data_IF_878268060481
#
_entry.id   IF_878268060481
#
_cell.length_a   1.000
_cell.length_b   1.000
_cell.length_c   1.000
_cell.angle_alpha   90.00
_cell.angle_beta   90.00
_cell.angle_gamma   90.00
#
_symmetry.space_group_name_H-M   'P 1'
#
loop_
_entity.id
_entity.type
_entity.pdbx_description
1 polymer ?
#
# COMPACT_ATOMS: atom_id res chain seq x y z
N UNK A 1 -9.44 45.23 1.74
CA UNK A 1 -10.63 44.62 0.89
C UNK A 1 -10.12 43.22 0.78
N UNK A 2 -10.72 42.61 1.26
CA UNK A 2 -11.07 41.33 1.82
C UNK A 2 -11.82 40.48 0.35
N UNK A 3 -11.01 40.05 -0.56
CA UNK A 3 -11.27 39.31 -1.58
C UNK A 3 -12.76 38.30 -1.06
N UNK A 4 -13.61 38.48 -1.78
CA UNK A 4 -14.71 37.61 -1.64
C UNK A 4 -13.53 36.05 -2.27
N UNK A 5 -13.46 35.14 -1.89
CA UNK A 5 -12.86 34.18 -2.75
C UNK A 5 -14.05 34.02 -3.72
N UNK A 6 -13.40 33.75 -4.63
CA UNK A 6 -14.73 33.53 -6.24
C UNK A 6 -14.56 31.98 -6.17
N UNK A 7 -16.02 31.78 -5.12
CA UNK A 7 -16.55 30.48 -5.48
C UNK A 7 -16.67 30.56 -7.13
N UNK A 8 -16.34 28.68 -7.32
CA UNK A 8 -16.16 28.05 -8.57
C UNK A 8 -17.39 27.07 -8.03
N UNK A 9 -18.59 26.79 -9.47
CA UNK A 9 -19.46 26.10 -9.26
C UNK A 9 -19.43 25.01 -10.32
N UNK A 10 -19.39 23.44 -10.21
CA UNK A 10 -18.89 22.49 -10.68
C UNK A 10 -20.09 21.36 -10.80
N UNK A 11 -20.28 20.97 -11.86
CA UNK A 11 -20.82 19.85 -12.02
C UNK A 11 -20.11 18.77 -12.98
N UNK A 12 -20.31 17.63 -12.02
CA UNK A 12 -19.30 16.58 -12.19
C UNK A 12 -20.05 15.59 -12.59
N UNK A 13 -20.40 14.72 -14.20
CA UNK A 13 -21.17 13.81 -14.02
C UNK A 13 -22.66 13.83 -13.71
N UNK A 14 -23.10 14.89 -13.46
CA UNK A 14 -24.27 15.48 -13.24
C UNK A 14 -24.61 15.98 -11.58
N UNK A 15 -23.31 15.50 -10.81
CA UNK A 15 -23.38 15.81 -9.26
C UNK A 15 -23.06 17.48 -8.95
N UNK A 16 -23.46 18.06 -8.39
CA UNK A 16 -22.61 19.69 -8.16
C UNK A 16 -21.80 19.39 -6.98
N UNK A 17 -20.78 20.41 -7.27
CA UNK A 17 -19.29 20.64 -5.84
C UNK A 17 -19.05 22.42 -6.20
N UNK A 18 -18.92 22.98 -5.03
CA UNK A 18 -18.64 24.43 -4.94
C UNK A 18 -17.34 24.66 -4.11
N UNK A 19 -16.03 24.67 -4.49
CA UNK A 19 -15.20 25.74 -3.90
C UNK A 19 -14.35 26.54 -4.69
N UNK A 20 -13.43 27.48 -4.00
CA UNK A 20 -12.60 28.72 -4.47
C UNK A 20 -11.98 28.42 -5.55
N UNK A 21 -11.88 29.42 -6.12
CA UNK A 21 -10.23 29.10 -7.51
C UNK A 21 -9.46 28.49 -7.40
N UNK A 22 -8.88 29.52 -5.75
CA UNK A 22 -7.68 28.94 -4.91
C UNK A 22 -7.50 27.55 -4.30
N UNK A 23 -8.56 26.84 -4.54
CA UNK A 23 -8.65 25.40 -4.25
C UNK A 23 -7.84 24.83 -5.63
N UNK A 24 -8.73 25.23 -6.73
CA UNK A 24 -9.32 24.16 -8.17
C UNK A 24 -7.43 24.87 -8.88
N UNK A 25 -6.80 25.83 -8.14
CA UNK A 25 -5.47 26.16 -8.74
C UNK A 25 -4.24 26.27 -8.17
N UNK A 26 -4.50 25.66 -6.63
CA UNK A 26 -3.53 25.16 -5.46
C UNK A 26 -2.42 24.20 -6.48
N UNK A 27 -2.64 23.17 -7.18
CA UNK A 27 -1.82 22.27 -7.89
C UNK A 27 -1.84 22.65 -9.30
N UNK A 28 -1.08 21.78 -9.79
CA UNK A 28 -0.44 22.30 -11.26
C UNK A 28 -2.23 20.53 -11.48
N UNK A 29 -2.37 20.98 -12.90
CA UNK A 29 -3.14 20.05 -13.43
C UNK A 29 -4.18 20.59 -14.04
N UNK A 30 -5.48 19.72 -14.42
CA UNK A 30 -6.60 20.21 -15.31
C UNK A 30 -7.11 21.30 -14.58
N UNK A 31 -7.39 21.33 -13.47
CA UNK A 31 -8.41 22.65 -13.48
C UNK A 31 -7.72 23.81 -13.15
N UNK A 32 -6.48 23.62 -12.87
CA UNK A 32 -5.44 25.08 -13.12
C UNK A 32 -5.71 25.31 -14.74
N UNK A 33 -4.64 24.58 -15.02
CA UNK A 33 -4.58 24.19 -16.43
C UNK A 33 -6.12 25.34 -17.45
N UNK A 34 -7.34 24.88 -17.32
CA UNK A 34 -8.52 25.38 -17.47
C UNK A 34 -8.78 26.74 -16.89
N UNK A 35 -8.35 26.96 -15.88
CA UNK A 35 -9.06 27.99 -15.19
C UNK A 35 -8.18 29.42 -15.10
N UNK A 36 -6.80 29.19 -15.81
CA UNK A 36 -5.97 29.69 -15.75
C UNK A 36 -5.87 30.10 -17.37
N UNK A 37 -5.86 29.42 -18.20
CA UNK A 37 -5.58 29.69 -19.41
C UNK A 37 -7.43 29.78 -20.62
N UNK A 38 -7.35 30.57 -21.33
CA UNK A 38 -8.45 31.12 -22.44
C UNK A 38 -9.13 29.64 -23.12
N UNK A 39 -9.07 28.53 -22.41
CA UNK A 39 -9.85 27.19 -23.18
C UNK A 39 -11.03 27.27 -22.79
N UNK A 40 -12.11 27.37 -24.20
CA UNK A 40 -13.34 27.06 -23.61
C UNK A 40 -14.01 26.20 -22.52
N UNK A 41 -14.63 26.85 -21.86
CA UNK A 41 -15.39 25.39 -20.99
C UNK A 41 -16.63 25.23 -21.07
N UNK A 42 -17.32 24.57 -21.30
CA UNK A 42 -18.33 23.57 -21.29
C UNK A 42 -19.29 23.86 -19.65
N UNK A 43 -20.40 24.44 -19.71
CA UNK A 43 -21.33 24.80 -18.91
C UNK A 43 -23.12 24.43 -18.61
N UNK A 44 -23.30 23.60 -17.51
CA UNK A 44 -24.79 23.49 -17.20
C UNK A 44 -25.35 24.69 -17.72
N UNK A 45 -27.19 24.14 -17.77
CA UNK A 45 -27.92 25.21 -17.48
C UNK A 45 -28.25 26.68 -16.20
N UNK A 46 -27.55 26.26 -14.97
CA UNK A 46 -27.06 26.65 -13.99
C UNK A 46 -25.85 27.64 -13.98
N UNK A 47 -25.30 27.27 -14.83
CA UNK A 47 -24.06 27.93 -15.34
C UNK A 47 -22.97 27.72 -14.64
N UNK A 48 -22.51 26.45 -14.15
CA UNK A 48 -21.85 25.68 -13.44
C UNK A 48 -20.90 24.87 -14.49
N UNK A 49 -19.41 24.90 -14.28
CA UNK A 49 -18.60 23.80 -14.94
C UNK A 49 -18.58 22.77 -15.08
N UNK A 50 -19.24 22.51 -16.40
CA UNK A 50 -19.77 20.49 -16.65
C UNK A 50 -18.26 19.72 -16.99
N UNK A 51 -17.60 19.04 -16.31
CA UNK A 51 -17.13 17.62 -16.46
C UNK A 51 -17.47 16.51 -16.85
N UNK A 52 -17.57 16.19 -17.76
CA UNK A 52 -18.57 14.21 -17.89
C UNK A 52 -16.96 13.19 -17.78
N UNK A 53 -17.21 13.33 -15.80
CA UNK A 53 -16.53 12.40 -15.24
C UNK A 53 -16.82 12.08 -14.52
N UNK A 54 -16.99 10.49 -13.49
CA UNK A 54 -18.06 10.33 -12.47
C UNK A 54 -17.47 11.40 -11.34
N UNK A 55 -18.33 11.50 -10.74
CA UNK A 55 -18.49 12.35 -9.44
C UNK A 55 -18.37 11.22 -8.03
N UNK A 56 -18.15 10.08 -8.48
CA UNK A 56 -17.58 9.57 -6.68
C UNK A 56 -16.85 9.15 -5.98
N UNK A 57 -15.37 9.79 -6.21
CA UNK A 57 -14.30 10.23 -5.35
C UNK A 57 -13.80 11.70 -5.87
N UNK A 58 -14.98 12.10 -6.34
CA UNK A 58 -14.25 13.89 -6.28
C UNK A 58 -14.61 14.29 -4.88
N UNK A 59 -15.37 14.10 -4.38
CA UNK A 59 -15.01 14.57 -2.44
C UNK A 59 -13.89 14.77 -2.35
N UNK A 60 -12.87 13.00 -2.35
CA UNK A 60 -11.49 12.71 -2.17
C UNK A 60 -10.49 13.60 -2.79
N UNK A 61 -11.15 13.96 -4.21
CA UNK A 61 -9.76 14.97 -4.99
C UNK A 61 -10.19 16.05 -4.56
N UNK A 62 -11.08 16.47 -4.56
CA UNK A 62 -11.37 17.61 -3.65
C UNK A 62 -10.46 18.34 -2.49
N UNK A 63 -10.61 17.03 -1.26
CA UNK A 63 -10.24 16.99 -0.50
C UNK A 63 -8.31 17.18 -0.21
N UNK A 64 -8.00 16.63 -0.96
CA UNK A 64 -6.49 16.41 -1.68
C UNK A 64 -6.49 18.10 -2.34
N UNK A 65 -6.99 18.32 -2.87
CA UNK A 65 -6.51 19.75 -3.42
C UNK A 65 -7.02 20.79 -2.40
N UNK A 66 -7.73 20.67 -1.45
CA UNK A 66 -7.59 21.73 -0.43
C UNK A 66 -6.61 21.54 0.20
N UNK A 67 -6.16 20.19 1.06
CA UNK A 67 -5.39 20.00 2.08
C UNK A 67 -3.50 19.41 1.42
N UNK A 68 -3.42 18.67 0.50
CA UNK A 68 -2.54 18.17 -0.58
C UNK A 68 -2.04 17.13 0.47
N UNK A 69 -2.87 16.35 0.89
CA UNK A 69 -2.82 15.26 1.59
C UNK A 69 -4.13 14.75 1.60
N UNK A 70 -4.48 13.03 1.52
CA UNK A 70 -5.81 12.77 1.80
C UNK A 70 -5.80 11.17 2.44
N UNK A 71 -6.78 10.69 2.83
CA UNK A 71 -6.91 9.08 2.99
C UNK A 71 -7.49 8.46 2.10
N UNK A 72 -6.98 7.86 2.05
CA UNK A 72 -7.41 6.80 0.33
C UNK A 72 -8.50 5.98 0.96
N UNK A 73 -8.94 5.43 0.18
CA UNK A 73 -10.32 4.59 0.37
C UNK A 73 -9.63 3.21 0.61
N UNK A 74 -10.62 2.13 1.25
CA UNK A 74 -10.05 0.94 1.88
C UNK A 74 -9.66 0.10 1.20
N UNK A 75 -10.27 -0.33 0.08
CA UNK A 75 -9.95 -1.18 -1.03
C UNK A 75 -8.97 -0.83 -1.98
N UNK A 76 -7.94 -1.26 -2.01
CA UNK A 76 -7.34 -1.73 -3.38
C UNK A 76 -8.47 -1.29 -4.95
N UNK A 77 -9.24 -1.98 -4.51
CA UNK A 77 -10.71 -1.85 -6.05
C UNK A 77 -10.40 -0.12 -6.18
N UNK A 78 -11.15 0.79 -4.84
CA UNK A 78 -11.59 2.06 -5.22
C UNK A 78 -10.14 2.59 -5.05
N UNK A 79 -9.14 2.67 -4.62
CA UNK A 79 -7.94 3.07 -5.26
C UNK A 79 -7.52 3.41 -6.11
N UNK A 80 -7.86 2.21 -6.78
CA UNK A 80 -7.79 1.79 -8.23
C UNK A 80 -8.60 2.37 -9.29
N UNK A 81 -9.52 3.22 -8.89
CA UNK A 81 -10.89 3.80 -9.38
C UNK A 81 -10.43 4.94 -8.99
N UNK A 82 -9.99 5.41 -8.02
CA UNK A 82 -9.38 6.89 -7.88
C UNK A 82 -8.46 7.25 -8.30
N UNK A 83 -7.37 6.02 -8.14
CA UNK A 83 -6.72 6.60 -9.39
C UNK A 83 -6.39 7.02 -10.87
N UNK A 84 -7.34 6.62 -11.63
CA UNK A 84 -8.23 7.03 -13.05
C UNK A 84 -8.06 8.10 -12.67
N UNK A 85 -9.07 8.53 -11.89
CA UNK A 85 -9.79 9.85 -11.78
C UNK A 85 -8.10 10.80 -11.55
N UNK A 86 -8.00 10.32 -10.42
CA UNK A 86 -6.61 11.38 -10.56
C UNK A 86 -5.68 11.50 -11.63
N UNK A 87 -5.30 10.75 -12.58
CA UNK A 87 -4.95 10.53 -13.70
C UNK A 87 -5.82 11.33 -14.67
N UNK A 88 -6.61 11.50 -14.54
CA UNK A 88 -7.35 12.34 -15.70
C UNK A 88 -7.55 13.87 -14.92
N UNK A 89 -7.70 14.26 -13.63
CA UNK A 89 -7.07 15.68 -12.85
C UNK A 89 -5.93 16.02 -13.38
N UNK A 90 -4.80 15.31 -13.50
CA UNK A 90 -3.40 15.60 -13.80
C UNK A 90 -3.22 15.81 -12.46
N UNK A 91 -3.27 15.06 -10.95
CA UNK A 91 -2.95 15.31 -9.68
C UNK A 91 -1.51 14.32 -9.28
N UNK A 92 -0.51 14.81 -10.44
CA UNK A 92 0.62 14.06 -9.54
C UNK A 92 0.80 13.23 -8.54
N UNK A 93 0.86 14.26 -7.33
CA UNK A 93 1.19 13.96 -5.99
C UNK A 93 -0.10 13.28 -5.50
N UNK A 94 -1.46 13.18 -6.12
CA UNK A 94 -2.83 11.69 -5.62
C UNK A 94 -2.63 10.77 -6.51
N UNK A 95 -1.79 10.34 -7.75
CA UNK A 95 -1.48 9.57 -8.76
C UNK A 95 0.22 8.88 -7.60
N UNK A 96 0.58 9.43 -7.29
CA UNK A 96 1.73 9.04 -6.42
C UNK A 96 1.35 8.60 -5.19
N UNK A 97 0.56 9.07 -4.43
CA UNK A 97 -0.39 8.45 -3.40
C UNK A 97 -0.67 7.31 -3.92
N UNK A 98 -1.48 6.82 -4.87
CA UNK A 98 -2.59 6.02 -5.19
C UNK A 98 -1.65 4.72 -5.62
N UNK A 99 -0.50 4.95 -6.27
CA UNK A 99 0.73 4.07 -6.78
C UNK A 99 1.39 3.31 -5.41
N UNK A 100 1.63 4.38 -4.75
CA UNK A 100 2.11 4.01 -3.72
C UNK A 100 1.83 2.56 -2.91
N UNK A 101 0.20 3.12 -2.71
CA UNK A 101 -0.70 2.68 -1.69
C UNK A 101 -0.35 0.98 -2.88
N UNK A 102 -1.19 1.03 -3.87
CA UNK A 102 -1.57 -0.34 -5.02
C UNK A 102 -0.20 -1.48 -4.87
N UNK A 103 1.20 -0.56 -4.64
CA UNK A 103 2.03 -1.31 -4.45
C UNK A 103 2.44 -1.79 -3.48
N UNK A 104 2.08 -1.21 -2.21
CA UNK A 104 2.30 -1.61 -1.24
C UNK A 104 1.55 -2.74 -0.85
N UNK A 105 0.55 -3.12 -1.37
CA UNK A 105 -0.58 -4.36 -0.99
C UNK A 105 -0.50 -4.59 -2.33
N UNK A 106 -0.38 -4.81 -3.60
CA UNK A 106 0.60 -5.98 -4.16
C UNK A 106 2.09 -6.77 -3.74
N UNK A 107 2.78 -6.00 -2.77
CA UNK A 107 3.63 -6.61 -2.26
C UNK A 107 3.52 -7.36 -1.31
N UNK A 108 2.17 -6.96 -0.14
CA UNK A 108 2.02 -8.27 0.54
C UNK A 108 2.07 -9.47 0.08
N UNK A 109 2.52 -10.03 1.07
CA UNK A 109 2.22 -11.82 0.83
C UNK A 109 1.75 -12.18 2.47
N UNK A 110 0.77 -13.08 2.11
CA UNK A 110 -0.11 -14.00 3.31
C UNK A 110 0.41 -15.26 3.35
N UNK A 111 0.99 -16.02 4.32
CA UNK A 111 1.79 -17.11 4.68
C UNK A 111 0.76 -17.50 5.78
N UNK A 112 -0.14 -18.64 5.03
CA UNK A 112 -0.50 -20.23 6.31
C UNK A 112 0.32 -20.78 6.63
N UNK A 113 1.10 -20.64 7.82
CA UNK A 113 2.09 -21.65 8.61
C UNK A 113 1.05 -22.90 8.69
N UNK A 114 1.05 -24.05 8.93
CA UNK A 114 0.21 -24.86 9.82
C UNK A 114 -0.89 -24.66 10.30
N UNK A 115 -1.77 -23.58 9.61
CA UNK A 115 -3.09 -22.96 10.03
C UNK A 115 -3.06 -21.96 10.77
N UNK A 116 -1.87 -21.02 10.78
CA UNK A 116 -1.64 -19.72 11.44
C UNK A 116 -1.40 -18.77 10.08
N UNK A 117 -2.25 -17.61 9.80
CA UNK A 117 -1.77 -16.53 8.96
C UNK A 117 -0.83 -15.83 9.49
N UNK A 118 -0.05 -15.42 8.43
CA UNK A 118 0.90 -14.20 8.85
C UNK A 118 1.20 -13.39 7.69
N UNK A 119 1.43 -11.93 7.75
CA UNK A 119 1.51 -10.90 6.62
C UNK A 119 2.63 -10.51 6.84
N UNK A 120 3.36 -10.53 5.70
CA UNK A 120 4.78 -9.26 5.18
C UNK A 120 4.54 -9.03 3.65
N UNK A 121 6.18 -8.51 3.49
CA UNK A 121 6.00 -8.10 1.63
C UNK A 121 6.93 -8.94 1.19
N UNK A 122 7.02 -9.65 0.24
CA UNK A 122 7.68 -10.04 -0.63
C UNK A 122 9.22 -10.06 -0.49
N UNK A 123 9.39 -8.74 -0.40
CA UNK A 123 10.90 -8.27 -0.30
C UNK A 123 11.45 -8.65 1.58
N UNK A 124 11.06 -8.30 2.30
CA UNK A 124 11.18 -9.20 3.75
C UNK A 124 11.33 -10.71 3.57
N UNK A 125 10.66 -11.76 3.04
CA UNK A 125 10.59 -12.68 3.15
C UNK A 125 12.22 -13.00 2.07
N UNK A 126 12.14 -12.47 1.07
CA UNK A 126 13.35 -12.58 -0.36
C UNK A 126 14.82 -11.95 0.67
N UNK A 127 14.64 -11.25 1.28
CA UNK A 127 15.65 -10.39 1.40
C UNK A 127 16.98 -11.58 2.39
N UNK A 128 16.75 -12.73 3.33
CA UNK A 128 17.58 -13.38 4.07
C UNK A 128 17.27 -14.41 4.57
N UNK A 129 16.59 -14.84 3.27
CA UNK A 129 15.77 -16.48 3.32
C UNK A 129 16.43 -17.05 1.23
N UNK A 130 16.73 -18.34 1.35
CA UNK A 130 17.10 -18.66 -0.19
C UNK A 130 15.39 -19.89 -0.21
N UNK A 131 15.30 -19.92 0.71
CA UNK A 131 13.76 -21.15 0.83
C UNK A 131 12.66 -19.87 0.48
N UNK A 132 12.18 -18.92 0.55
CA UNK A 132 11.53 -17.81 -0.08
C UNK A 132 11.90 -17.21 -1.27
N UNK A 133 13.01 -16.58 -1.59
CA UNK A 133 13.81 -16.75 -3.15
C UNK A 133 13.02 -17.62 -4.03
N UNK A 134 13.45 -18.90 -3.72
CA UNK A 134 12.90 -19.64 -4.43
C UNK A 134 11.13 -19.97 -4.62
N UNK A 135 10.85 -19.98 -2.94
CA UNK A 135 9.23 -20.08 -3.02
C UNK A 135 8.68 -18.86 -4.12
N UNK A 136 8.90 -17.88 -4.15
CA UNK A 136 7.96 -16.62 -4.79
C UNK A 136 8.80 -16.32 -5.96
N UNK A 137 9.89 -16.76 -6.40
CA UNK A 137 10.37 -16.75 -7.93
C UNK A 137 9.50 -18.01 -8.95
N UNK A 138 9.05 -19.11 -7.96
CA UNK A 138 8.37 -20.24 -8.90
C UNK A 138 6.85 -20.44 -8.09
N UNK A 139 6.18 -20.08 -9.25
CA UNK A 139 4.55 -19.86 -8.60
C UNK A 139 4.34 -21.56 -8.76
N UNK A 140 4.94 -22.22 -9.68
CA UNK A 140 4.66 -23.61 -9.83
C UNK A 140 4.98 -24.61 -8.89
N UNK A 141 5.86 -23.81 -7.73
CA UNK A 141 5.82 -24.84 -6.56
C UNK A 141 4.98 -24.27 -5.56
N UNK A 142 4.40 -23.28 -5.44
CA UNK A 142 3.07 -22.40 -4.23
C UNK A 142 1.95 -23.58 -4.26
N UNK A 143 2.10 -24.19 -2.95
CA UNK A 143 0.82 -24.67 -2.16
C UNK A 143 0.00 -23.44 -1.62
N UNK A 144 -0.91 -23.02 -2.18
CA UNK A 144 -2.29 -22.27 -1.30
C UNK A 144 -3.37 -22.91 -1.10
N UNK A 145 -3.56 -22.20 0.16
CA UNK A 145 -5.13 -22.83 1.03
C UNK A 145 -6.26 -22.00 0.05
N UNK A 146 -7.59 -22.82 1.04
CA UNK A 146 -9.03 -22.20 0.77
C UNK A 146 -8.74 -20.62 0.02
N UNK A 147 -8.53 -20.06 1.03
CA UNK A 147 -8.11 -18.46 1.00
C UNK A 147 -7.52 -17.79 0.07
N UNK A 148 -6.58 -18.83 -0.62
CA UNK A 148 -5.50 -18.09 -1.57
C UNK A 148 -4.24 -17.98 -1.26
N UNK A 149 -3.55 -18.00 0.29
CA UNK A 149 -2.90 -17.85 1.64
C UNK A 149 -2.34 -18.96 0.50
N UNK A 150 -0.41 -18.17 0.83
CA UNK A 150 0.48 -19.34 0.48
C UNK A 150 0.44 -20.20 2.17
N UNK A 151 0.45 -21.59 1.69
CA UNK A 151 0.22 -22.66 2.45
C UNK A 151 1.96 -23.47 2.94
N UNK A 152 2.78 -23.16 3.87
CA UNK A 152 3.91 -24.08 4.32
C UNK A 152 2.97 -25.02 5.48
N UNK A 153 3.59 -26.07 5.04
CA UNK A 153 3.44 -27.79 5.42
C UNK A 153 4.68 -27.53 6.73
N UNK A 154 4.47 -26.84 7.95
CA UNK A 154 5.21 -26.46 9.19
C UNK A 154 4.51 -26.21 10.53
N UNK A 155 4.91 -26.33 11.71
CA UNK A 155 4.42 -26.37 12.40
C UNK A 155 4.68 -24.22 13.00
N UNK A 156 3.30 -23.48 13.21
CA UNK A 156 3.55 -22.20 13.47
C UNK A 156 4.28 -21.75 14.46
N UNK A 157 4.68 -22.48 15.66
CA UNK A 157 5.39 -22.51 17.03
C UNK A 157 6.51 -21.50 17.08
N UNK A 158 7.10 -21.28 16.24
CA UNK A 158 8.42 -20.64 15.86
C UNK A 158 8.19 -19.36 14.88
N UNK A 159 7.50 -19.53 14.45
CA UNK A 159 7.51 -18.73 13.18
C UNK A 159 7.67 -17.09 13.40
N UNK A 160 6.79 -17.04 14.12
CA UNK A 160 7.21 -15.35 14.45
C UNK A 160 8.47 -14.72 15.44
N UNK A 161 9.41 -16.03 15.22
CA UNK A 161 10.95 -15.76 15.51
C UNK A 161 11.54 -15.48 14.82
N UNK A 162 11.02 -16.38 13.54
CA UNK A 162 11.47 -16.05 12.30
C UNK A 162 11.72 -15.16 11.55
N UNK A 163 10.34 -14.98 11.45
CA UNK A 163 9.53 -13.63 11.27
C UNK A 163 10.68 -12.55 11.60
N UNK A 164 10.24 -12.54 12.97
CA UNK A 164 11.17 -10.99 13.38
C UNK A 164 12.36 -10.62 13.48
N UNK A 165 13.15 -11.87 13.20
CA UNK A 165 14.40 -11.89 12.91
C UNK A 165 14.97 -11.43 11.19
N UNK A 166 14.02 -11.88 10.59
CA UNK A 166 14.11 -11.31 8.56
C UNK A 166 13.28 -9.92 8.56
N UNK A 167 12.60 -9.35 9.99
CA UNK A 167 12.20 -7.74 9.94
C UNK A 167 12.89 -7.00 10.21
N UNK A 168 13.94 -7.28 11.42
CA UNK A 168 14.65 -6.51 12.88
C UNK A 168 15.97 -6.97 12.54
N UNK A 169 16.74 -6.56 12.43
CA UNK A 169 18.06 -6.58 12.05
C UNK A 169 18.62 -7.18 13.69
N UNK A 170 18.06 -6.27 14.65
CA UNK A 170 18.33 -5.89 16.03
C UNK A 170 17.69 -6.53 17.04
N UNK A 171 16.95 -7.85 16.22
CA UNK A 171 15.69 -8.46 17.44
C UNK A 171 16.98 -9.38 18.29
N UNK A 172 16.46 -9.23 19.45
CA UNK A 172 17.04 -10.45 20.80
C UNK A 172 15.74 -11.32 20.68
N UNK A 173 16.24 -13.01 20.39
CA UNK A 173 15.96 -13.91 20.58
C UNK A 173 15.07 -14.09 21.98
N UNK A 174 14.85 -15.41 22.52
CA UNK A 174 14.18 -15.96 23.48
C UNK A 174 15.45 -16.38 23.97
N UNK A 175 15.62 -16.58 25.01
CA UNK A 175 16.82 -16.95 26.38
C UNK A 175 16.33 -18.37 26.87
N UNK A 176 15.53 -19.04 26.49
CA UNK A 176 15.42 -20.48 26.51
C UNK A 176 16.28 -21.07 25.87
N UNK A 177 16.98 -21.91 26.17
CA UNK A 177 17.81 -22.89 25.52
C UNK A 177 16.89 -23.91 24.56
N UNK A 178 15.89 -24.24 25.37
CA UNK A 178 14.94 -24.95 24.59
C UNK A 178 14.25 -24.80 23.44
N UNK A 179 14.03 -23.44 23.78
CA UNK A 179 13.21 -23.13 22.46
C UNK A 179 14.14 -22.30 21.61
N UNK A 180 15.46 -21.97 22.05
CA UNK A 180 16.58 -21.66 20.85
C UNK A 180 16.62 -22.96 19.93
N UNK A 181 16.96 -23.84 20.28
CA UNK A 181 17.15 -25.06 20.08
C UNK A 181 16.17 -25.29 18.73
N UNK A 182 14.54 -25.78 19.50
CA UNK A 182 13.58 -25.45 18.38
C UNK A 182 14.07 -24.60 17.11
N UNK A 183 14.03 -23.05 17.09
CA UNK A 183 14.32 -22.42 16.59
C UNK A 183 15.55 -22.17 15.79
N UNK A 184 16.12 -22.85 15.73
CA UNK A 184 17.80 -22.81 15.05
C UNK A 184 17.07 -24.18 14.09
N UNK A 185 15.91 -25.55 14.41
CA UNK A 185 16.28 -26.05 13.51
C UNK A 185 14.78 -25.34 12.22
N UNK A 186 14.06 -24.15 12.89
CA UNK A 186 13.08 -23.47 11.64
C UNK A 186 13.71 -22.41 10.94
N UNK A 187 15.23 -22.09 11.52
CA UNK A 187 16.16 -21.08 10.83
C UNK A 187 16.70 -22.03 9.79
N UNK A 188 17.19 -23.29 9.64
CA UNK A 188 17.81 -24.26 9.19
C UNK A 188 16.64 -24.44 7.99
N UNK A 189 15.42 -24.85 8.19
CA UNK A 189 14.37 -24.89 7.46
C UNK A 189 14.02 -24.53 6.36
N UNK A 190 13.72 -22.85 7.04
CA UNK A 190 13.76 -21.60 5.92
C UNK A 190 14.62 -20.84 5.36
N UNK A 191 16.03 -21.76 5.51
CA UNK A 191 17.29 -21.38 4.89
C UNK A 191 17.88 -20.21 5.20
N UNK A 192 17.40 -19.51 6.09
CA UNK A 192 17.99 -18.31 6.44
C UNK A 192 19.44 -17.84 6.58
N UNK A 193 19.69 -17.06 5.91
CA UNK A 193 21.28 -16.21 6.04
C UNK A 193 22.65 -16.51 7.04
N UNK A 194 24.04 -16.30 7.27
CA UNK A 194 24.38 -16.85 8.49
C UNK A 194 24.58 -15.57 9.70
N UNK A 195 24.07 -14.83 9.42
CA UNK A 195 24.32 -13.91 10.35
C UNK A 195 22.75 -14.46 11.55
N UNK A 196 21.83 -14.79 11.11
CA UNK A 196 21.05 -15.49 12.32
C UNK A 196 21.32 -16.65 12.66
N UNK A 197 21.86 -17.55 11.52
CA UNK A 197 22.44 -18.88 11.96
C UNK A 197 23.23 -18.93 13.29
N UNK A 198 23.96 -17.91 13.63
CA UNK A 198 25.30 -17.75 14.27
C UNK A 198 24.63 -16.78 15.73
N UNK A 199 23.53 -16.18 15.43
CA UNK A 199 23.10 -15.65 16.30
C UNK A 199 22.46 -16.66 17.41
N UNK A 200 21.50 -17.97 16.79
CA UNK A 200 21.05 -18.11 17.66
C UNK A 200 22.27 -19.94 18.00
N UNK A 201 23.08 -19.47 16.97
CA UNK A 201 24.15 -20.82 17.76
C UNK A 201 24.80 -20.08 19.09
N UNK A 202 25.16 -19.10 18.85
CA UNK A 202 25.87 -18.63 20.13
C UNK A 202 25.23 -18.60 21.32
N UNK A 203 23.66 -18.13 21.27
CA UNK A 203 22.80 -18.36 22.49
C UNK A 203 22.23 -19.89 23.08
N UNK A 204 22.80 -21.05 21.85
CA UNK A 204 22.39 -22.16 22.51
C UNK A 204 23.58 -22.82 22.98
N UNK A 205 24.80 -22.29 22.75
CA UNK A 205 25.94 -22.58 23.70
C UNK A 205 26.29 -22.24 24.59
N UNK A 206 24.96 -20.86 25.17
CA UNK A 206 25.89 -19.90 26.48
C UNK A 206 24.82 -20.20 27.25
N UNK A 207 23.65 -20.94 27.48
CA UNK A 207 22.79 -21.23 28.20
C UNK A 207 22.66 -22.78 28.87
#
# INVERSE_FOLDING_TARGET
MTSIGNIVKLNIGGTEFQTSKSTLTKFNGFFKTMLETDIPVTKDEYGAIFIDRSAEYFDVILNFMRDGHVELPETIREVKELCVEAEYYQLDGLVELCNANIKAANDTVKLNVGGTVFQTTKDTLTRHSEYFRTLMNDESKVIRDENGCIFINRSPKHFDFILNAIINENYTPPRCITIIKEIVTEVKFYKLEQPFILLFGILAKNC
#
